data_IF_112572261487
#
_entry.id   IF_112572261487
#
_cell.length_a   1.000
_cell.length_b   1.000
_cell.length_c   1.000
_cell.angle_alpha   90.00
_cell.angle_beta   90.00
_cell.angle_gamma   90.00
#
_symmetry.space_group_name_H-M   'P 1'
#
loop_
_entity.id
_entity.type
_entity.pdbx_description
1 polymer ?
#
# COMPACT_ATOMS: atom_id res chain seq x y z
N UNK A 1 16.59 3.72 14.95
CA UNK A 1 15.16 4.21 15.07
C UNK A 1 14.61 4.01 13.47
N UNK A 2 13.05 4.09 13.75
CA UNK A 2 12.90 3.91 12.25
C UNK A 2 11.91 4.72 11.78
N UNK A 3 11.99 5.36 10.80
CA UNK A 3 11.93 7.15 10.08
C UNK A 3 10.18 6.87 9.51
N UNK A 4 9.53 5.43 9.33
CA UNK A 4 8.56 5.13 8.83
C UNK A 4 7.72 4.02 9.00
N UNK A 5 6.89 3.78 10.02
CA UNK A 5 5.69 2.80 10.57
C UNK A 5 4.60 3.00 9.16
N UNK A 6 4.35 1.68 9.17
CA UNK A 6 2.87 1.13 8.58
C UNK A 6 2.22 0.07 9.59
N UNK A 7 1.12 0.30 9.77
CA UNK A 7 0.29 -0.91 10.35
C UNK A 7 -0.59 -1.08 8.92
N UNK A 8 -0.93 -2.38 9.07
CA UNK A 8 -2.01 -2.69 7.96
C UNK A 8 -2.45 -4.34 8.28
N UNK A 9 -3.18 -4.53 7.55
CA UNK A 9 -3.49 -6.00 7.77
C UNK A 9 -2.90 -6.93 6.19
N UNK A 10 -2.46 -7.99 6.28
CA UNK A 10 -1.87 -8.79 5.33
C UNK A 10 -3.08 -8.48 4.15
N UNK A 11 -4.07 -8.92 4.16
CA UNK A 11 -5.42 -8.51 2.71
C UNK A 11 -5.17 -7.24 2.42
N UNK A 12 -5.20 -6.30 2.97
CA UNK A 12 -5.50 -4.93 2.53
C UNK A 12 -3.82 -4.21 1.86
N UNK A 13 -2.62 -5.20 2.36
CA UNK A 13 -1.67 -5.16 1.72
C UNK A 13 -1.34 -5.71 0.93
N UNK A 14 -1.92 -6.76 0.40
CA UNK A 14 -2.23 -7.95 -0.59
C UNK A 14 -2.53 -7.28 -1.80
N UNK A 15 -3.46 -6.54 -1.35
CA UNK A 15 -4.74 -5.94 -2.51
C UNK A 15 -3.88 -4.44 -3.23
N UNK A 16 -3.53 -3.96 -2.02
CA UNK A 16 -2.55 -2.81 -2.49
C UNK A 16 -1.19 -3.26 -3.64
N UNK A 17 -0.72 -4.15 -3.39
CA UNK A 17 0.64 -4.66 -3.99
C UNK A 17 0.33 -5.22 -5.32
N UNK A 18 -1.06 -5.73 -5.45
CA UNK A 18 -1.69 -6.22 -6.95
C UNK A 18 -2.36 -5.69 -7.44
N UNK A 19 -2.16 -3.98 -7.18
CA UNK A 19 -3.21 -2.86 -7.56
C UNK A 19 -4.38 -2.95 -7.44
N UNK A 20 -5.29 -3.54 -6.71
CA UNK A 20 -6.50 -3.98 -6.44
C UNK A 20 -7.28 -2.68 -5.79
N UNK A 21 -6.09 -2.12 -4.69
CA UNK A 21 -6.28 -1.25 -4.43
C UNK A 21 -5.31 0.34 -4.65
N UNK A 22 -5.50 1.26 -4.31
CA UNK A 22 -4.30 2.63 -4.12
C UNK A 22 -4.45 2.66 -2.93
N UNK A 23 -2.97 3.13 -2.82
CA UNK A 23 -2.57 3.69 -1.37
C UNK A 23 -3.73 5.01 -0.83
N UNK A 24 -3.88 5.72 -1.70
CA UNK A 24 -4.82 6.47 -1.16
C UNK A 24 -6.34 6.16 -0.59
N UNK A 25 -6.72 5.27 -1.40
CA UNK A 25 -7.97 4.27 -0.97
C UNK A 25 -7.60 3.48 0.66
N UNK A 26 -6.55 3.11 0.18
CA UNK A 26 -6.15 2.43 1.56
C UNK A 26 -5.81 2.94 2.64
N UNK A 27 -5.57 4.33 2.88
CA UNK A 27 -5.77 5.11 3.64
C UNK A 27 -6.50 6.30 4.06
N UNK A 28 -7.41 6.24 2.93
CA UNK A 28 -8.73 6.79 3.19
C UNK A 28 -10.08 5.93 4.03
N UNK A 29 -9.39 4.50 3.85
CA UNK A 29 -10.38 3.62 4.63
C UNK A 29 -10.24 3.25 5.62
N UNK A 30 -8.77 3.61 6.00
CA UNK A 30 -8.09 2.99 7.48
C UNK A 30 -7.14 1.94 7.50
N UNK A 31 -7.21 1.46 5.95
CA UNK A 31 -6.83 0.05 6.00
C UNK A 31 -4.94 0.24 6.14
N UNK A 32 -4.22 1.20 5.71
CA UNK A 32 -3.08 1.58 5.78
C UNK A 32 -3.23 2.83 6.75
N UNK A 33 -2.48 2.61 8.20
CA UNK A 33 -2.21 3.76 8.73
C UNK A 33 -0.54 4.26 9.08
N UNK A 34 -0.29 5.32 8.39
CA UNK A 34 1.44 5.53 8.45
C UNK A 34 1.57 6.54 9.53
N UNK A 35 2.66 6.36 10.35
CA UNK A 35 3.51 6.84 11.19
C UNK A 35 4.85 7.82 10.73
N UNK A 36 5.38 8.54 11.44
CA UNK A 36 6.90 8.81 11.03
C UNK A 36 7.42 10.18 10.19
N UNK A 37 8.17 9.87 9.42
CA UNK A 37 8.70 11.78 9.11
C UNK A 37 7.95 11.92 7.92
N UNK A 38 7.34 13.03 8.30
CA UNK A 38 5.94 13.49 6.92
C UNK A 38 6.56 13.57 5.77
N UNK A 39 7.70 14.03 5.05
CA UNK A 39 8.13 13.46 4.15
C UNK A 39 8.46 12.17 3.38
N UNK A 40 8.44 11.19 4.26
CA UNK A 40 8.50 9.97 3.75
C UNK A 40 6.74 9.32 3.75
N UNK A 41 6.00 10.20 4.67
CA UNK A 41 4.43 9.88 4.67
C UNK A 41 4.01 10.49 3.05
N UNK A 42 4.35 11.39 2.66
CA UNK A 42 3.74 12.22 2.30
C UNK A 42 4.36 11.66 0.44
N UNK A 43 5.71 11.17 0.41
CA UNK A 43 6.31 10.32 -0.89
C UNK A 43 5.85 8.65 -0.46
N UNK A 44 4.97 8.25 0.41
CA UNK A 44 5.37 6.98 0.30
C UNK A 44 4.58 5.80 -0.77
N UNK A 45 3.84 6.15 -1.79
CA UNK A 45 3.27 5.95 -2.82
C UNK A 45 4.03 5.83 -3.54
N UNK A 46 4.92 6.82 -4.38
CA UNK A 46 6.07 6.68 -5.28
C UNK A 46 6.95 5.62 -4.92
N UNK A 47 7.06 5.46 -3.86
CA UNK A 47 8.42 4.12 -3.71
C UNK A 47 7.91 2.95 -2.87
N UNK A 48 7.02 2.62 -2.19
CA UNK A 48 6.38 1.36 -1.55
C UNK A 48 6.61 0.21 -2.77
N UNK A 49 6.25 0.29 -4.09
CA UNK A 49 6.65 -0.66 -5.19
C UNK A 49 5.29 -1.29 -5.02
N UNK A 50 4.46 -2.04 -6.73
CA UNK A 50 3.73 -2.50 -7.00
C UNK A 50 4.61 -3.96 -7.24
N UNK A 51 3.61 -5.23 -7.49
CA UNK A 51 3.70 -6.48 -8.11
C UNK A 51 4.06 -6.09 -9.55
N UNK A 52 4.66 -6.90 -10.25
CA UNK A 52 4.67 -7.10 -11.62
C UNK A 52 3.34 -7.82 -12.10
N UNK A 53 2.80 -8.11 -11.01
CA UNK A 53 1.59 -8.65 -11.78
C UNK A 53 0.55 -8.08 -10.88
N UNK A 54 -0.05 -6.61 -10.93
CA UNK A 54 -0.29 -5.74 -10.80
C UNK A 54 -1.44 -5.06 -11.57
N UNK A 55 -2.27 -5.45 -11.83
CA UNK A 55 -3.46 -5.32 -12.56
C UNK A 55 -3.49 -6.80 -13.60
N UNK A 56 -3.25 -7.87 -13.31
CA UNK A 56 -3.27 -8.63 -14.14
C UNK A 56 -4.00 -9.88 -13.49
N UNK A 57 -5.33 -9.98 -14.45
CA UNK A 57 -6.48 -11.00 -14.04
C UNK A 57 -5.65 -12.61 -14.41
N UNK A 58 -5.87 -13.22 -13.18
CA UNK A 58 -6.18 -14.73 -13.08
C UNK A 58 -7.16 -14.85 -14.04
N UNK A 59 -6.48 -15.78 -15.16
CA UNK A 59 -7.35 -16.50 -16.24
C UNK A 59 -8.36 -17.82 -15.56
N UNK A 60 -8.37 -17.85 -13.67
CA UNK A 60 -8.69 -18.90 -13.82
C UNK A 60 -9.77 -18.50 -12.59
N UNK A 61 -11.54 -18.52 -12.72
CA UNK A 61 -12.26 -18.83 -11.91
C UNK A 61 -12.37 -19.84 -11.55
#
# INVERSE_FOLDING_TARGET
DVDLYLETTLPALTKVWLGEESISEAIASDHFILSGEPELIDTFEDWIGTSNFAGVQSKTA
#
